data_IF_150323421359
#
_entry.id   IF_150323421359
#
_cell.length_a   1.000
_cell.length_b   1.000
_cell.length_c   1.000
_cell.angle_alpha   90.00
_cell.angle_beta   90.00
_cell.angle_gamma   90.00
#
_symmetry.space_group_name_H-M   'P 1'
#
loop_
_entity.id
_entity.type
_entity.pdbx_description
1 polymer ?
#
# COMPACT_ATOMS: atom_id res chain seq x y z
N UNK A 1 -25.24 3.25 15.56
CA UNK A 1 -23.60 4.57 15.20
C UNK A 1 -22.46 3.56 15.92
N UNK A 2 -22.39 2.63 16.71
CA UNK A 2 -21.48 1.34 17.32
C UNK A 2 -21.27 0.71 16.69
N UNK A 3 -21.49 0.08 15.47
CA UNK A 3 -20.62 -0.93 14.73
C UNK A 3 -19.13 -0.14 14.15
N UNK A 4 -19.30 0.70 13.73
CA UNK A 4 -17.93 1.52 13.35
C UNK A 4 -16.89 1.23 14.45
N UNK A 5 -17.22 1.71 16.06
CA UNK A 5 -16.51 1.78 16.89
C UNK A 5 -16.01 0.55 17.77
N UNK A 6 -16.75 -0.52 17.17
CA UNK A 6 -16.58 -1.86 17.47
C UNK A 6 -15.55 -2.63 16.56
N UNK A 7 -15.87 -2.00 15.02
CA UNK A 7 -14.61 -2.66 14.13
C UNK A 7 -13.14 -1.90 14.13
N UNK A 8 -13.16 -0.68 14.83
CA UNK A 8 -12.00 0.05 15.11
C UNK A 8 -11.17 -0.99 16.39
N UNK A 9 -11.82 -1.25 17.16
CA UNK A 9 -11.34 -1.93 18.13
C UNK A 9 -10.92 -2.85 17.79
N UNK A 10 -11.62 -3.84 17.07
CA UNK A 10 -11.31 -5.34 16.76
C UNK A 10 -9.68 -5.21 15.72
N UNK A 11 -9.72 -3.80 14.81
CA UNK A 11 -8.77 -3.43 14.43
C UNK A 11 -7.20 -3.45 14.67
N UNK A 12 -7.58 -2.65 16.31
CA UNK A 12 -6.66 -2.14 17.13
C UNK A 12 -6.09 -3.60 17.50
N UNK A 13 -6.99 -4.98 18.31
CA UNK A 13 -6.99 -6.16 18.84
C UNK A 13 -5.90 -7.10 17.45
N UNK A 14 -6.11 -7.20 16.43
CA UNK A 14 -5.72 -7.86 15.27
C UNK A 14 -3.90 -7.25 15.11
N UNK A 15 -4.01 -5.66 15.41
CA UNK A 15 -2.54 -4.94 14.92
C UNK A 15 -1.53 -5.59 16.37
N UNK A 16 -2.36 -5.67 17.44
CA UNK A 16 -1.52 -6.31 18.49
C UNK A 16 -0.72 -7.29 18.33
N UNK A 17 -1.67 -8.15 17.99
CA UNK A 17 -1.48 -9.94 17.62
C UNK A 17 -0.69 -10.01 16.47
N UNK A 18 -0.43 -9.65 15.68
CA UNK A 18 0.49 -9.28 14.72
C UNK A 18 2.07 -8.88 15.31
N UNK A 19 2.03 -7.74 16.19
CA UNK A 19 3.49 -7.01 16.12
C UNK A 19 3.79 -8.19 17.56
N UNK A 20 2.70 -8.76 18.37
CA UNK A 20 3.54 -9.92 19.02
C UNK A 20 3.88 -11.35 18.57
N UNK A 21 3.29 -11.40 17.07
CA UNK A 21 3.70 -12.53 16.10
C UNK A 21 4.85 -12.29 15.60
N UNK A 22 5.14 -10.93 15.23
CA UNK A 22 6.67 -10.61 14.66
C UNK A 22 7.56 -10.31 15.55
N UNK A 23 7.36 -10.12 16.98
CA UNK A 23 8.32 -10.58 18.01
C UNK A 23 8.70 -11.43 18.36
N UNK A 24 7.95 -12.64 18.58
CA UNK A 24 8.53 -13.74 18.40
C UNK A 24 9.11 -14.61 17.45
N UNK A 25 8.53 -13.96 16.30
CA UNK A 25 9.24 -14.74 15.20
C UNK A 25 10.84 -13.79 14.96
N UNK A 26 11.05 -12.43 15.58
CA UNK A 26 12.04 -12.20 15.61
C UNK A 26 13.21 -12.95 16.65
N UNK A 27 12.74 -13.02 17.99
CA UNK A 27 13.11 -13.97 19.26
C UNK A 27 13.48 -15.14 18.35
N UNK A 28 12.80 -16.27 17.59
CA UNK A 28 13.52 -17.26 17.23
C UNK A 28 14.14 -17.46 15.93
N UNK A 29 14.29 -16.00 15.21
CA UNK A 29 15.58 -16.04 13.94
C UNK A 29 16.63 -15.99 14.57
N UNK A 30 16.77 -14.74 15.68
CA UNK A 30 18.00 -14.43 16.65
C UNK A 30 18.23 -15.68 16.84
N UNK A 31 17.80 -16.76 17.97
CA UNK A 31 18.73 -17.92 18.48
C UNK A 31 18.29 -18.65 17.21
N UNK A 32 18.50 -18.97 15.93
CA UNK A 32 18.91 -19.58 15.07
C UNK A 32 20.00 -19.24 14.69
N UNK A 33 20.58 -17.76 14.59
CA UNK A 33 21.63 -17.01 14.20
C UNK A 33 22.59 -17.28 14.84
N UNK A 34 22.56 -17.36 16.47
CA UNK A 34 23.32 -17.43 17.31
C UNK A 34 24.28 -18.84 17.58
N UNK A 35 23.61 -19.85 16.88
CA UNK A 35 23.87 -20.96 16.42
C UNK A 35 25.05 -21.40 15.68
N UNK A 36 25.06 -20.34 14.97
CA UNK A 36 25.66 -20.73 13.66
C UNK A 36 27.61 -19.98 13.46
N UNK A 37 28.16 -20.24 14.17
CA UNK A 37 29.72 -20.00 14.12
C UNK A 37 30.57 -18.62 12.89
N UNK A 38 31.48 -17.88 13.50
CA UNK A 38 31.80 -16.80 12.41
C UNK A 38 32.91 -17.27 11.94
N UNK A 39 32.52 -16.78 10.09
CA UNK A 39 33.50 -17.13 9.33
C UNK A 39 33.01 -16.58 7.78
N UNK A 40 34.10 -15.27 8.13
CA UNK A 40 34.59 -14.63 6.41
C UNK A 40 34.27 -14.76 5.21
N UNK A 41 33.92 -14.26 4.61
CA UNK A 41 33.78 -14.09 3.14
C UNK A 41 33.88 -13.06 2.24
N UNK A 42 34.55 -11.84 1.85
CA UNK A 42 34.48 -11.10 0.27
C UNK A 42 33.04 -10.16 0.66
N UNK A 43 34.23 -8.81 0.49
CA UNK A 43 33.35 -7.37 -0.01
C UNK A 43 32.22 -7.92 -0.98
N UNK A 44 31.29 -6.80 -1.29
CA UNK A 44 30.23 -6.23 -2.16
C UNK A 44 28.72 -6.70 -1.75
N UNK A 45 28.49 -7.16 -0.79
CA UNK A 45 26.97 -8.10 -1.01
C UNK A 45 26.10 -7.04 0.31
N UNK A 46 26.92 -6.76 1.26
CA UNK A 46 26.55 -6.45 2.69
C UNK A 46 26.49 -4.86 3.00
N UNK A 47 25.20 -4.37 2.22
CA UNK A 47 24.77 -2.97 2.75
C UNK A 47 23.54 -2.73 1.87
N UNK A 48 22.74 -4.14 1.33
CA UNK A 48 21.11 -4.33 1.02
C UNK A 48 20.36 -5.16 2.14
N UNK A 49 20.94 -5.93 2.45
CA UNK A 49 20.47 -6.83 3.75
C UNK A 49 20.28 -5.85 5.27
N UNK A 50 20.61 -4.90 5.18
CA UNK A 50 20.49 -4.91 6.87
C UNK A 50 19.00 -3.48 6.75
N UNK A 51 18.50 -3.49 5.62
CA UNK A 51 17.43 -2.14 5.17
C UNK A 51 16.54 -2.87 5.17
N UNK A 52 15.90 -4.39 4.99
CA UNK A 52 14.88 -5.14 4.97
C UNK A 52 14.35 -5.25 6.54
N UNK A 53 13.10 -4.47 6.08
CA UNK A 53 11.74 -4.42 6.92
C UNK A 53 11.41 -5.90 7.36
N UNK A 54 10.99 -6.53 8.10
CA UNK A 54 10.81 -7.90 8.75
C UNK A 54 9.50 -8.40 7.75
N UNK A 55 9.22 -7.55 6.92
CA UNK A 55 7.96 -7.91 5.96
C UNK A 55 8.28 -8.25 4.63
N UNK A 56 10.12 -8.01 4.24
CA UNK A 56 10.63 -8.34 3.50
C UNK A 56 10.11 -7.34 2.14
N UNK A 57 9.73 -6.30 2.52
CA UNK A 57 9.55 -5.37 1.66
C UNK A 57 10.50 -4.17 1.07
N UNK A 58 11.00 -3.97 -0.21
CA UNK A 58 12.48 -2.47 -0.25
C UNK A 58 12.03 -1.79 -0.06
N UNK A 59 12.68 -0.99 0.43
CA UNK A 59 12.48 0.30 0.89
C UNK A 59 13.00 1.25 -0.77
N UNK A 60 11.92 0.96 -1.57
CA UNK A 60 12.04 1.48 -2.68
C UNK A 60 11.17 0.68 -3.81
N UNK A 61 9.67 1.68 -3.42
CA UNK A 61 8.45 1.31 -4.40
C UNK A 61 7.39 1.45 -3.97
N UNK A 62 6.80 2.57 -3.81
CA UNK A 62 5.60 3.30 -3.63
C UNK A 62 4.80 2.46 -2.59
N UNK A 63 5.43 2.85 -1.47
CA UNK A 63 4.56 2.61 -0.29
C UNK A 63 4.40 3.46 0.53
N UNK A 64 3.57 4.12 0.93
CA UNK A 64 2.74 5.67 1.95
C UNK A 64 3.09 6.45 1.29
N UNK A 65 1.92 7.53 0.91
CA UNK A 65 1.88 8.85 1.00
C UNK A 65 1.98 9.60 -0.25
N UNK A 66 1.75 9.19 -1.43
CA UNK A 66 1.10 10.10 -2.89
C UNK A 66 0.30 10.23 -2.76
N UNK A 67 -0.59 11.26 -2.91
CA UNK A 67 -1.65 11.81 -3.23
C UNK A 67 -2.18 11.13 -4.63
N UNK A 68 -0.75 11.06 -4.96
CA UNK A 68 -0.71 10.76 -6.60
C UNK A 68 -0.52 9.44 -6.92
N UNK A 69 -1.37 8.88 -7.46
CA UNK A 69 -1.90 7.26 -7.75
C UNK A 69 -0.98 7.04 -9.36
N UNK A 70 -0.74 5.73 -9.80
CA UNK A 70 0.18 5.62 -10.73
C UNK A 70 -0.20 5.90 -12.04
N UNK A 71 -0.56 7.05 -12.62
CA UNK A 71 -0.72 7.73 -13.66
C UNK A 71 0.71 8.35 -14.12
N UNK A 72 1.78 8.85 -13.21
CA UNK A 72 2.46 9.34 -13.36
C UNK A 72 3.90 8.76 -13.37
N UNK A 73 4.35 7.97 -14.04
CA UNK A 73 5.48 7.41 -13.93
C UNK A 73 6.24 6.63 -15.90
N UNK A 74 5.00 7.00 -16.89
CA UNK A 74 4.90 6.05 -17.48
C UNK A 74 4.72 7.00 -19.23
N UNK A 75 5.27 7.17 -20.02
CA UNK A 75 5.45 8.15 -21.68
C UNK A 75 3.96 7.97 -21.83
N UNK A 76 2.84 7.38 -22.02
CA UNK A 76 1.58 7.21 -21.88
C UNK A 76 0.60 7.70 -21.33
N UNK A 77 0.81 8.35 -20.06
CA UNK A 77 0.30 8.97 -19.00
C UNK A 77 -0.92 10.16 -19.16
N UNK A 78 -0.74 10.93 -20.13
CA UNK A 78 -1.55 11.76 -20.74
C UNK A 78 -3.10 11.35 -21.66
N UNK A 79 -2.04 10.06 -22.40
CA UNK A 79 -3.32 9.60 -22.95
C UNK A 79 -4.21 8.73 -21.58
N UNK A 80 -3.70 8.22 -20.99
CA UNK A 80 -4.24 7.20 -20.12
C UNK A 80 -5.64 8.44 -19.15
N UNK A 81 -5.13 9.21 -18.80
CA UNK A 81 -5.60 10.59 -18.22
C UNK A 81 -6.54 10.97 -19.01
N UNK A 82 -6.55 11.51 -19.96
CA UNK A 82 -7.39 11.97 -21.50
C UNK A 82 -8.97 10.57 -21.35
N UNK A 83 -8.11 9.66 -21.92
CA UNK A 83 -9.58 8.25 -21.54
C UNK A 83 -10.21 7.95 -20.40
N UNK A 84 -9.76 8.32 -19.51
CA UNK A 84 -10.66 7.89 -18.34
C UNK A 84 -11.48 9.63 -17.65
N UNK A 85 -11.14 10.95 -17.75
CA UNK A 85 -11.84 11.96 -17.93
C UNK A 85 -13.22 11.80 -19.17
N UNK A 86 -12.53 11.49 -20.63
CA UNK A 86 -13.73 10.86 -21.40
C UNK A 86 -14.94 10.28 -21.22
N UNK A 87 -14.25 8.83 -20.05
CA UNK A 87 -15.11 7.73 -19.78
C UNK A 87 -16.12 8.79 -18.69
N UNK A 88 -15.38 9.18 -17.66
CA UNK A 88 -16.17 9.81 -16.67
C UNK A 88 -17.00 10.53 -16.89
N UNK A 89 -16.87 11.27 -18.14
CA UNK A 89 -17.86 12.81 -18.71
C UNK A 89 -18.91 11.77 -19.48
N UNK A 90 -18.67 10.31 -19.97
CA UNK A 90 -19.57 9.69 -21.01
C UNK A 90 -20.88 9.42 -19.50
N UNK A 91 -20.21 8.32 -18.41
CA UNK A 91 -20.98 7.89 -17.69
C UNK A 91 -21.75 8.64 -16.72
N UNK A 92 -21.34 10.17 -16.34
CA UNK A 92 -22.10 10.92 -15.90
C UNK A 92 -23.06 11.42 -16.49
N UNK A 93 -23.48 11.88 -17.79
CA UNK A 93 -24.35 11.89 -18.59
C UNK A 93 -25.25 10.80 -18.51
N UNK A 94 -25.02 9.36 -18.37
CA UNK A 94 -25.74 8.06 -18.37
C UNK A 94 -26.84 8.13 -17.31
N UNK A 95 -28.03 8.44 -17.72
CA UNK A 95 -29.55 8.71 -17.32
C UNK A 95 -29.98 7.67 -16.60
N UNK A 96 -29.71 6.40 -16.96
CA UNK A 96 -29.66 4.70 -16.16
C UNK A 96 -29.26 4.49 -15.32
N UNK A 97 -27.93 5.43 -15.12
CA UNK A 97 -27.28 5.10 -13.53
C UNK A 97 -27.98 5.41 -12.49
N UNK A 98 -27.14 5.09 -11.00
CA UNK A 98 -27.79 6.02 -10.35
C UNK A 98 -27.33 6.76 -9.69
N UNK A 99 -28.01 7.66 -8.73
CA UNK A 99 -27.88 9.17 -8.77
C UNK A 99 -26.85 9.44 -8.17
N UNK A 100 -26.83 8.79 -6.94
CA UNK A 100 -25.14 8.28 -6.24
C UNK A 100 -24.03 8.41 -6.67
N UNK A 101 -24.25 7.28 -7.89
CA UNK A 101 -23.12 7.34 -9.03
C UNK A 101 -22.51 8.57 -9.37
N UNK A 102 -23.60 8.90 -10.44
CA UNK A 102 -23.66 10.13 -11.43
C UNK A 102 -23.37 11.74 -10.20
N UNK A 103 -23.58 11.78 -9.29
CA UNK A 103 -23.02 12.52 -8.50
C UNK A 103 -21.63 12.67 -7.97
N UNK A 104 -20.89 11.43 -7.73
CA UNK A 104 -19.86 11.37 -7.47
C UNK A 104 -18.92 11.20 -8.81
N UNK A 105 -19.49 11.05 -10.07
CA UNK A 105 -18.33 11.28 -11.32
C UNK A 105 -18.64 13.01 -11.63
N UNK A 106 -20.06 13.90 -10.92
CA UNK A 106 -19.70 15.01 -11.31
C UNK A 106 -18.72 15.65 -10.41
N UNK A 107 -18.73 15.28 -8.99
CA UNK A 107 -17.58 15.63 -8.04
C UNK A 107 -15.93 15.34 -8.54
N UNK A 108 -16.00 14.39 -9.21
CA UNK A 108 -14.67 13.99 -9.41
C UNK A 108 -14.26 14.87 -10.80
N UNK A 109 -15.32 15.20 -11.64
CA UNK A 109 -14.95 16.40 -12.85
C UNK A 109 -14.80 17.57 -12.47
N UNK A 110 -15.51 18.16 -11.43
CA UNK A 110 -15.45 19.54 -10.60
C UNK A 110 -13.87 19.54 -9.79
N UNK A 111 -13.08 18.47 -9.66
CA UNK A 111 -11.91 18.64 -8.94
C UNK A 111 -10.74 18.56 -10.04
N UNK A 112 -10.83 18.52 -11.30
CA UNK A 112 -9.72 18.03 -12.17
C UNK A 112 -10.37 19.24 -13.34
#
# INVERSE_FOLDING_TARGET
>A
RDELAEAIDNQAQAMEALREGMRSLGEAMEQEQGEGQPGQGTAEGDRRAEARDPLGREQGGNGANSSDAPLAQGPDDQGRARRLLDEIRRRSGEAERPEVERDYLNRLLDRF
#
